data_IF_863441423804
#
_entry.id   IF_863441423804
#
_cell.length_a   1.000
_cell.length_b   1.000
_cell.length_c   1.000
_cell.angle_alpha   90.00
_cell.angle_beta   90.00
_cell.angle_gamma   90.00
#
_symmetry.space_group_name_H-M   'P 1'
#
loop_
_entity.id
_entity.type
_entity.pdbx_description
1 polymer ?
#
# COMPACT_ATOMS: atom_id res chain seq x y z
N UNK A 1 -3.22 -36.10 26.35
CA UNK A 1 -4.29 -35.47 25.76
C UNK A 1 -4.35 -33.55 25.57
N UNK A 2 -4.29 -32.79 26.51
CA UNK A 2 -3.42 -31.49 26.72
C UNK A 2 -2.66 -31.09 26.19
N UNK A 3 -1.27 -31.82 26.35
CA UNK A 3 -0.09 -31.22 25.51
C UNK A 3 0.18 -31.53 24.02
N UNK A 4 -0.60 -32.61 23.41
CA UNK A 4 -1.14 -33.07 21.58
C UNK A 4 -1.73 -31.65 21.02
N UNK A 5 -3.02 -31.32 22.03
CA UNK A 5 -3.56 -30.23 21.73
C UNK A 5 -2.92 -29.07 21.32
N UNK A 6 -2.20 -28.66 23.11
CA UNK A 6 -1.27 -27.48 22.62
C UNK A 6 -0.35 -27.59 21.32
N UNK A 7 0.23 -29.02 20.90
CA UNK A 7 1.55 -28.55 20.19
C UNK A 7 1.30 -28.48 18.55
N UNK A 8 -0.23 -29.21 18.68
CA UNK A 8 -1.00 -28.73 17.16
C UNK A 8 -1.12 -27.99 16.83
N UNK A 9 -2.02 -27.15 18.04
CA UNK A 9 -2.23 -25.95 17.83
C UNK A 9 -1.14 -25.07 17.89
N UNK A 10 0.26 -24.86 17.95
CA UNK A 10 1.30 -23.96 17.86
C UNK A 10 1.91 -24.26 16.66
N UNK A 11 1.69 -25.44 15.75
CA UNK A 11 2.21 -26.00 14.64
C UNK A 11 1.29 -25.21 14.22
N UNK A 12 0.11 -25.24 13.89
CA UNK A 12 -1.31 -24.38 13.10
C UNK A 12 -0.71 -22.99 13.24
N UNK A 13 -0.40 -22.31 14.14
CA UNK A 13 -0.28 -21.18 14.25
C UNK A 13 1.08 -20.66 13.58
N UNK A 14 2.29 -21.89 13.96
CA UNK A 14 3.28 -21.54 12.91
C UNK A 14 3.11 -21.65 11.52
N UNK A 15 2.77 -22.51 11.26
CA UNK A 15 1.80 -22.76 9.44
C UNK A 15 1.21 -21.71 8.84
N UNK A 16 0.48 -21.54 9.83
CA UNK A 16 -0.30 -20.11 9.04
C UNK A 16 0.49 -18.91 9.63
N UNK A 17 1.60 -18.66 10.62
CA UNK A 17 2.62 -17.30 9.97
C UNK A 17 3.20 -17.42 9.07
N UNK A 18 3.66 -18.67 8.46
CA UNK A 18 4.87 -19.08 7.39
C UNK A 18 3.97 -18.96 6.17
N UNK A 19 2.56 -20.00 6.13
CA UNK A 19 1.63 -19.42 4.93
C UNK A 19 1.19 -18.15 4.63
N UNK A 20 0.95 -17.03 5.85
CA UNK A 20 0.93 -15.50 5.57
C UNK A 20 1.94 -14.87 4.90
N UNK A 21 2.94 -15.61 4.53
CA UNK A 21 4.53 -14.97 4.23
C UNK A 21 4.68 -15.20 2.97
N UNK A 22 4.45 -16.35 2.74
CA UNK A 22 4.30 -17.33 1.77
C UNK A 22 3.76 -16.54 0.01
N UNK A 23 2.06 -15.56 -0.16
CA UNK A 23 1.98 -15.29 -0.81
C UNK A 23 1.36 -14.23 -0.98
N UNK A 24 1.91 -13.23 -0.99
CA UNK A 24 1.72 -11.33 -1.70
C UNK A 24 2.13 -11.68 -2.82
N UNK A 25 1.36 -11.57 -4.12
CA UNK A 25 1.91 -11.61 -5.48
C UNK A 25 1.67 -10.40 -6.34
N UNK A 26 2.71 -9.66 -6.66
CA UNK A 26 2.44 -8.77 -6.89
C UNK A 26 1.39 -8.81 -8.18
N UNK A 27 0.43 -7.89 -8.55
CA UNK A 27 -0.75 -8.08 -9.43
C UNK A 27 0.13 -7.25 -10.72
N UNK A 28 0.99 -6.52 -10.89
CA UNK A 28 1.65 -5.78 -12.19
C UNK A 28 2.47 -7.27 -12.84
N UNK A 29 3.48 -7.83 -11.81
CA UNK A 29 4.51 -8.47 -12.50
C UNK A 29 4.05 -10.17 -12.15
N UNK A 30 3.08 -10.24 -11.36
CA UNK A 30 2.83 -12.08 -10.85
C UNK A 30 3.63 -12.35 -10.23
N UNK A 31 4.96 -11.88 -9.38
CA UNK A 31 5.79 -12.26 -8.76
C UNK A 31 5.84 -12.41 -7.46
N UNK A 32 6.02 -13.33 -6.21
CA UNK A 32 5.83 -13.08 -5.01
C UNK A 32 6.50 -12.46 -4.48
N UNK A 33 7.81 -11.69 -4.87
CA UNK A 33 8.45 -10.57 -4.47
C UNK A 33 7.66 -9.37 -3.74
N UNK A 34 7.15 -8.94 -3.03
CA UNK A 34 6.13 -8.16 -2.21
C UNK A 34 6.81 -8.20 -0.59
N UNK A 35 7.30 -7.52 -0.20
CA UNK A 35 7.57 -7.12 1.19
C UNK A 35 6.69 -6.10 1.68
N UNK A 36 6.40 -6.28 3.04
CA UNK A 36 5.82 -5.23 4.20
C UNK A 36 7.09 -4.53 4.13
N UNK A 37 6.66 -3.35 4.77
CA UNK A 37 7.69 -2.12 4.89
C UNK A 37 8.95 -2.85 5.92
N UNK A 38 8.72 -3.58 7.12
CA UNK A 38 9.12 -4.08 8.40
C UNK A 38 10.14 -4.99 7.44
N UNK A 39 10.11 -5.59 6.42
CA UNK A 39 11.09 -6.85 5.63
C UNK A 39 11.93 -6.03 4.64
N UNK A 40 11.27 -4.85 3.75
CA UNK A 40 12.00 -4.08 3.03
C UNK A 40 13.31 -3.84 3.47
N UNK A 41 15.17 -4.32 2.55
CA UNK A 41 16.16 -3.77 3.02
C UNK A 41 16.16 -2.18 3.59
N UNK A 42 17.28 -1.60 5.02
CA UNK A 42 17.09 -0.40 5.48
C UNK A 42 18.42 0.01 4.49
N UNK A 43 18.62 0.34 3.41
CA UNK A 43 19.54 0.73 2.79
C UNK A 43 18.38 1.33 1.77
N UNK A 44 17.71 -0.22 0.73
CA UNK A 44 16.65 0.38 0.28
C UNK A 44 15.86 1.47 0.87
N UNK A 45 15.06 1.37 2.44
CA UNK A 45 13.95 1.95 3.06
C UNK A 45 14.53 3.49 3.71
N UNK A 46 16.22 3.78 3.78
CA UNK A 46 16.29 5.26 3.77
C UNK A 46 16.42 5.96 2.31
N UNK A 47 16.46 5.41 1.00
CA UNK A 47 16.48 5.96 0.19
C UNK A 47 15.03 6.21 -0.55
N UNK A 48 14.07 5.17 0.30
CA UNK A 48 12.60 5.57 -0.51
C UNK A 48 11.92 6.57 0.59
N UNK A 49 12.15 6.80 1.98
CA UNK A 49 11.59 7.57 2.85
C UNK A 49 11.45 8.98 2.37
N UNK A 50 13.10 9.24 2.19
CA UNK A 50 13.53 10.65 1.99
C UNK A 50 12.86 11.28 0.51
N UNK A 51 13.09 10.17 -0.39
CA UNK A 51 12.21 10.59 -1.47
C UNK A 51 10.62 11.09 -1.72
N UNK A 52 9.80 9.93 -0.84
CA UNK A 52 8.53 10.42 -0.34
C UNK A 52 8.23 11.42 0.35
N UNK A 53 8.54 11.95 1.27
CA UNK A 53 8.81 13.10 2.18
C UNK A 53 9.05 14.26 1.14
N UNK A 54 9.98 14.35 0.48
CA UNK A 54 10.11 15.73 -0.74
C UNK A 54 8.95 15.31 -1.29
N UNK A 55 8.37 14.70 -1.91
CA UNK A 55 7.12 14.98 -3.19
C UNK A 55 6.14 14.77 -2.03
N UNK A 56 5.48 14.58 -1.26
CA UNK A 56 4.14 14.57 -0.80
C UNK A 56 4.11 15.51 0.49
N UNK A 57 5.17 16.42 0.83
CA UNK A 57 5.61 16.88 2.05
C UNK A 57 4.83 16.37 3.20
N UNK A 58 5.03 15.01 3.50
CA UNK A 58 4.28 14.58 4.90
C UNK A 58 4.97 13.26 5.03
N UNK A 59 4.31 12.83 6.09
CA UNK A 59 5.12 11.62 6.93
C UNK A 59 4.44 10.48 6.27
N UNK A 60 5.36 9.59 5.28
CA UNK A 60 4.29 8.27 5.08
C UNK A 60 4.18 7.92 6.31
N UNK A 61 2.66 6.76 6.03
CA UNK A 61 2.75 5.79 6.94
C UNK A 61 3.27 4.35 6.35
N UNK A 62 4.43 3.85 6.64
CA UNK A 62 4.92 2.87 6.64
C UNK A 62 4.65 1.76 6.86
N UNK A 63 3.47 1.37 7.85
CA UNK A 63 2.67 0.14 8.16
C UNK A 63 1.94 -0.13 6.80
N UNK A 64 1.67 0.69 6.16
CA UNK A 64 0.74 0.80 4.61
C UNK A 64 1.29 0.46 3.38
N UNK A 65 2.75 0.34 3.34
CA UNK A 65 3.65 0.51 2.24
C UNK A 65 4.01 -1.30 2.37
N UNK A 66 3.51 -1.35 1.17
CA UNK A 66 3.78 -2.60 0.08
C UNK A 66 4.96 -2.48 -0.96
N UNK A 67 6.04 -3.37 -0.91
CA UNK A 67 7.04 -2.96 -2.12
C UNK A 67 7.30 -4.33 -2.77
N UNK A 68 7.37 -4.35 -4.15
CA UNK A 68 7.70 -5.70 -4.82
C UNK A 68 8.95 -5.47 -5.31
N UNK A 69 9.87 -6.34 -4.75
CA UNK A 69 11.44 -5.72 -5.48
C UNK A 69 11.21 -6.27 -7.14
N UNK A 70 10.08 -7.12 -7.30
CA UNK A 70 10.89 -7.60 -8.67
C UNK A 70 10.55 -6.88 -9.78
N UNK A 71 9.32 -6.10 -9.82
CA UNK A 71 8.98 -4.91 -10.27
C UNK A 71 9.91 -3.22 -10.41
N UNK A 72 10.10 -3.18 -8.58
CA UNK A 72 10.66 -2.50 -8.10
C UNK A 72 9.60 -1.18 -7.99
N UNK A 73 8.61 -1.50 -7.58
CA UNK A 73 7.09 -0.59 -7.25
C UNK A 73 6.78 -1.00 -5.99
N UNK A 74 7.07 0.89 -6.08
CA UNK A 74 6.13 1.11 -4.06
C UNK A 74 4.48 1.24 -4.10
N UNK A 75 4.21 0.23 -3.48
CA UNK A 75 2.52 0.88 -3.56
C UNK A 75 2.06 1.25 -2.36
N UNK A 76 1.99 2.84 -2.32
CA UNK A 76 1.96 3.42 -1.12
C UNK A 76 0.96 3.44 0.04
N UNK A 77 0.65 4.19 0.87
CA UNK A 77 0.00 4.43 2.02
C UNK A 77 -1.56 5.47 1.16
N UNK A 78 -2.10 4.14 0.96
CA UNK A 78 -3.25 4.65 0.67
C UNK A 78 -4.07 5.42 1.68
N UNK A 79 -4.55 6.91 1.26
CA UNK A 79 -5.17 7.66 1.44
C UNK A 79 -6.74 7.35 2.16
N UNK A 80 -7.11 6.23 3.03
CA UNK A 80 -8.00 5.08 3.60
C UNK A 80 -9.17 6.41 3.73
N UNK A 81 -10.39 6.09 3.35
CA UNK A 81 -11.94 6.62 3.72
C UNK A 81 -11.74 6.05 5.32
N UNK A 82 -12.18 7.16 6.19
CA UNK A 82 -12.40 6.61 7.47
C UNK A 82 -13.63 5.72 7.35
N UNK A 83 -14.40 5.15 6.91
CA UNK A 83 -15.66 4.62 7.00
C UNK A 83 -15.84 3.48 5.91
N UNK A 84 -14.76 2.91 5.24
CA UNK A 84 -14.36 1.95 4.22
C UNK A 84 -13.44 0.25 5.35
N UNK A 85 -14.80 -0.29 5.47
CA UNK A 85 -14.25 -1.85 5.86
C UNK A 85 -13.07 -2.06 5.00
N UNK A 86 -12.52 -1.97 3.62
CA UNK A 86 -11.55 -1.93 2.90
C UNK A 86 -10.54 -1.21 3.50
N UNK A 87 -10.17 -0.52 4.20
CA UNK A 87 -8.97 -0.27 4.46
C UNK A 87 -7.58 -1.15 4.49
N UNK A 88 -7.97 -2.49 4.26
CA UNK A 88 -6.99 -3.46 4.04
C UNK A 88 -7.27 -3.44 2.31
N UNK A 89 -6.25 -2.53 1.63
CA UNK A 89 -5.90 -2.94 -0.11
C UNK A 89 -5.15 -4.10 -0.15
N UNK A 90 -4.73 -4.72 0.72
CA UNK A 90 -4.76 -5.84 1.10
C UNK A 90 -5.55 -6.98 1.25
N UNK A 91 -6.68 -6.96 0.13
CA UNK A 91 -8.07 -7.98 0.48
C UNK A 91 -7.70 -9.22 0.84
N UNK A 92 -7.07 -9.51 2.13
CA UNK A 92 -7.42 -10.79 2.58
C UNK A 92 -8.63 -11.59 2.45
N UNK A 93 -8.45 -12.53 0.92
CA UNK A 93 -9.78 -13.23 0.87
C UNK A 93 -8.79 -14.34 1.76
N UNK A 94 -10.83 -14.36 2.40
CA UNK A 94 -10.58 -15.78 3.81
C UNK A 94 -10.80 -16.85 2.94
N UNK A 95 -9.62 -17.55 2.23
CA UNK A 95 -10.51 -19.10 1.41
C UNK A 95 -8.84 -19.75 0.79
N UNK A 96 -8.48 -21.00 1.09
CA UNK A 96 -8.08 -21.52 0.59
C UNK A 96 -6.62 -21.44 -0.24
N UNK A 97 -7.28 -20.09 -1.00
CA UNK A 97 -6.55 -20.11 -2.09
C UNK A 97 -6.02 -18.28 -1.87
N UNK A 98 -5.98 -17.80 -0.60
CA UNK A 98 -5.39 -16.01 -0.41
C UNK A 98 -4.81 -15.91 -0.96
N UNK A 99 -4.74 -15.30 -2.37
CA UNK A 99 -3.93 -14.23 -3.04
C UNK A 99 -4.26 -12.86 -2.73
N UNK A 100 -3.21 -12.11 -2.09
CA UNK A 100 -3.11 -10.66 -1.56
C UNK A 100 -3.26 -10.11 -3.30
N UNK A 101 -4.31 -9.64 -3.89
CA UNK A 101 -3.76 -8.96 -5.20
C UNK A 101 -3.63 -7.60 -4.48
N UNK A 102 -2.69 -6.76 -5.13
CA UNK A 102 -2.36 -5.75 -5.14
C UNK A 102 -3.33 -5.15 -6.47
N UNK A 103 -4.35 -4.64 -6.20
CA UNK A 103 -5.00 -4.47 -7.11
C UNK A 103 -4.81 -2.99 -8.39
N UNK A 104 -4.76 -2.94 -9.35
CA UNK A 104 -5.22 -1.66 -10.52
C UNK A 104 -5.61 -0.42 -9.89
N UNK A 105 -6.22 -0.51 -8.20
CA UNK A 105 -6.81 0.74 -7.45
C UNK A 105 -5.72 1.32 -6.67
N UNK A 106 -5.96 2.46 -6.64
CA UNK A 106 -5.16 3.65 -5.79
C UNK A 106 -6.18 4.39 -5.41
N UNK A 107 -5.88 5.01 -4.48
CA UNK A 107 -6.78 6.59 -3.67
C UNK A 107 -5.78 8.22 -4.06
N UNK A 108 -6.95 8.96 -4.93
CA UNK A 108 -6.13 9.82 -5.13
C UNK A 108 -5.82 10.59 -3.84
N UNK A 109 -4.56 10.79 -4.03
CA UNK A 109 -4.23 11.91 -3.10
C UNK A 109 -4.33 13.08 -2.68
N UNK A 110 -5.00 14.21 -3.46
CA UNK A 110 -5.74 15.32 -3.96
C UNK A 110 -7.23 15.47 -3.10
N UNK A 111 -8.23 14.59 -3.36
CA UNK A 111 -9.07 14.57 -2.67
C UNK A 111 -10.11 13.14 -2.26
N UNK A 112 -8.63 11.99 -1.69
CA UNK A 112 -9.04 10.80 -1.45
C UNK A 112 -10.33 10.11 -1.94
N UNK A 113 -10.23 10.05 -3.50
CA UNK A 113 -11.40 9.13 -4.29
C UNK A 113 -10.60 8.30 -4.46
N UNK A 114 -10.85 6.48 -5.24
CA UNK A 114 -11.11 5.58 -5.53
C UNK A 114 -10.70 5.77 -7.12
N UNK A 115 -9.43 5.68 -7.36
CA UNK A 115 -8.73 5.58 -8.83
C UNK A 115 -8.76 3.97 -9.36
N UNK A 116 -9.22 3.73 -10.54
CA UNK A 116 -9.02 2.46 -11.00
C UNK A 116 -8.09 2.95 -12.41
N UNK A 117 -7.37 1.41 -12.89
CA UNK A 117 -6.66 1.54 -13.96
C UNK A 117 -5.18 2.13 -14.11
N UNK A 118 -4.68 1.93 -12.24
CA UNK A 118 -3.41 2.41 -12.38
C UNK A 118 -2.24 1.65 -12.30
N UNK A 119 -2.19 1.03 -13.29
CA UNK A 119 -1.31 -0.21 -13.64
C UNK A 119 0.05 1.04 -14.14
N UNK A 120 1.44 -0.05 -13.82
CA UNK A 120 2.36 1.08 -14.83
C UNK A 120 2.62 1.16 -15.99
N UNK A 121 1.88 0.05 -16.98
CA UNK A 121 2.03 0.76 -18.21
C UNK A 121 0.55 1.51 -18.77
N UNK A 122 -0.09 2.29 -18.28
CA UNK A 122 -0.94 2.84 -18.40
C UNK A 122 -0.37 5.02 -17.91
N UNK A 123 -0.38 4.98 -19.20
CA UNK A 123 0.14 6.88 -19.41
C UNK A 123 -0.97 7.69 -19.00
N UNK A 124 -2.19 7.13 -18.89
CA UNK A 124 -3.64 8.20 -18.93
C UNK A 124 -3.95 7.75 -17.51
N UNK A 125 -3.27 8.11 -16.48
CA UNK A 125 -4.04 7.94 -15.28
C UNK A 125 -4.41 9.15 -14.74
N UNK A 126 -5.94 9.23 -14.39
CA UNK A 126 -6.57 10.48 -13.49
C UNK A 126 -7.52 10.30 -12.81
N UNK A 127 -7.85 11.11 -11.68
CA UNK A 127 -8.77 10.64 -11.24
C UNK A 127 -9.91 11.59 -11.20
N UNK A 128 -10.89 10.42 -11.69
CA UNK A 128 -12.05 10.85 -12.20
C UNK A 128 -12.97 11.76 -11.49
N UNK A 129 -12.75 12.13 -10.46
CA UNK A 129 -13.55 13.06 -9.10
C UNK A 129 -12.76 14.74 -9.19
N UNK A 130 -11.66 14.74 -9.31
CA UNK A 130 -10.89 15.91 -9.47
C UNK A 130 -10.40 16.55 -10.56
N UNK A 131 -10.09 15.28 -11.83
CA UNK A 131 -9.69 15.56 -12.56
C UNK A 131 -7.93 15.68 -12.69
N UNK A 132 -7.24 15.38 -11.39
CA UNK A 132 -5.69 15.02 -11.46
C UNK A 132 -4.94 13.72 -12.05
N UNK A 133 -4.17 14.30 -13.21
CA UNK A 133 -3.66 13.16 -14.02
C UNK A 133 -2.42 12.55 -12.69
N UNK A 134 -2.12 11.29 -12.88
CA UNK A 134 -1.21 10.57 -12.19
C UNK A 134 0.24 10.48 -12.92
N UNK A 135 1.21 9.76 -12.90
CA UNK A 135 2.20 9.17 -13.60
C UNK A 135 2.94 8.13 -12.81
N UNK A 136 3.55 7.24 -13.07
CA UNK A 136 4.40 6.25 -12.16
C UNK A 136 5.93 7.41 -13.12
N UNK A 137 6.57 7.61 -11.63
CA UNK A 137 7.78 8.21 -11.68
C UNK A 137 8.89 7.69 -11.42
N UNK A 138 10.20 7.10 -11.55
CA UNK A 138 10.91 6.32 -10.88
C UNK A 138 12.19 7.25 -10.33
N UNK A 139 12.67 7.00 -9.11
CA UNK A 139 13.27 7.45 -7.97
C UNK A 139 14.95 7.10 -8.60
N UNK A 140 15.62 8.12 -9.26
CA UNK A 140 16.88 7.65 -9.80
C UNK A 140 17.60 6.75 -8.86
N UNK A 141 18.03 6.80 -7.04
CA UNK A 141 18.80 6.67 -6.37
C UNK A 141 18.36 5.12 -5.42
N UNK A 142 17.19 5.03 -5.34
CA UNK A 142 16.47 3.56 -5.23
C UNK A 142 15.98 2.75 -6.26
N UNK A 143 15.91 3.16 -7.98
CA UNK A 143 15.00 2.64 -8.61
C UNK A 143 13.50 2.27 -8.72
N UNK A 144 12.93 2.35 -7.68
CA UNK A 144 11.44 2.07 -7.34
C UNK A 144 10.72 3.38 -8.25
N UNK A 145 9.45 2.83 -8.63
CA UNK A 145 8.28 3.46 -9.38
C UNK A 145 7.14 3.66 -7.75
N UNK A 146 6.90 5.32 -8.32
CA UNK A 146 5.74 5.87 -7.16
C UNK A 146 5.01 6.23 -8.55
N UNK A 147 3.35 5.89 -7.73
CA UNK A 147 2.19 6.52 -8.60
C UNK A 147 2.14 8.10 -7.34
N UNK A 148 2.83 8.80 -8.80
CA UNK A 148 2.68 10.31 -8.68
C UNK A 148 1.68 11.38 -8.79
N UNK A 149 1.30 12.46 -8.52
CA UNK A 149 0.60 13.71 -9.18
C UNK A 149 1.17 14.53 -9.58
N UNK A 150 1.55 15.66 -10.17
CA UNK A 150 2.36 16.33 -10.75
C UNK A 150 2.63 17.51 -9.50
N UNK A 151 3.96 17.86 -9.90
CA UNK A 151 4.92 18.29 -8.77
C UNK A 151 4.21 20.13 -9.05
N UNK A 152 4.03 20.26 -7.86
CA UNK A 152 3.51 21.56 -6.79
C UNK A 152 2.00 21.28 -6.47
N UNK A 153 1.58 19.74 -6.79
CA UNK A 153 0.44 19.40 -6.15
C UNK A 153 -0.21 19.55 -5.07
N UNK A 154 -0.95 19.94 -3.48
CA UNK A 154 -1.01 19.52 -2.06
C UNK A 154 -1.64 18.55 -2.54
N UNK A 155 -0.55 17.63 -1.75
CA UNK A 155 -1.18 16.47 -1.02
C UNK A 155 -2.14 16.49 0.10
N UNK A 156 -3.17 16.09 -0.20
CA UNK A 156 -3.92 16.07 1.25
C UNK A 156 -3.36 15.19 2.65
N UNK A 157 -3.76 15.52 3.34
CA UNK A 157 -4.04 14.63 4.88
C UNK A 157 -4.57 13.34 4.68
N UNK A 158 -4.41 12.25 4.99
CA UNK A 158 -5.17 10.76 5.21
C UNK A 158 -6.60 11.01 5.91
N UNK A 159 -7.31 10.63 5.67
CA UNK A 159 -8.75 11.06 6.12
C UNK A 159 -8.39 10.02 7.61
N UNK A 160 -7.92 9.21 7.87
CA UNK A 160 -7.50 8.27 8.69
C UNK A 160 -6.63 9.42 9.71
N UNK A 161 -5.42 10.43 9.59
CA UNK A 161 -4.95 11.16 10.34
C UNK A 161 -5.88 12.08 10.70
N UNK A 162 -6.70 12.18 10.00
CA UNK A 162 -7.75 13.51 10.50
C UNK A 162 -9.34 13.10 11.91
N UNK A 163 -9.25 11.94 11.63
CA UNK A 163 -10.01 11.17 12.39
C UNK A 163 -9.31 10.79 13.98
N UNK A 164 -8.06 10.40 13.64
CA UNK A 164 -7.15 10.42 15.16
C UNK A 164 -6.88 11.78 15.89
N UNK A 165 -7.06 12.79 15.16
CA UNK A 165 -6.81 14.06 15.51
C UNK A 165 -7.87 14.88 16.24
N UNK A 166 -9.12 13.98 15.74
CA UNK A 166 -10.29 14.61 16.59
C UNK A 166 -11.03 15.65 15.77
N UNK A 167 -10.44 16.00 14.36
CA UNK A 167 -10.87 16.96 13.49
C UNK A 167 -12.30 16.59 12.86
N UNK A 168 -12.41 14.95 12.98
CA UNK A 168 -13.84 14.86 11.96
C UNK A 168 -15.25 14.57 12.80
N UNK A 169 -14.98 15.61 14.04
CA UNK A 169 -16.18 14.96 15.15
C UNK A 169 -17.38 15.66 14.94
N UNK A 170 -17.44 17.12 13.90
CA UNK A 170 -18.71 17.95 14.42
C UNK A 170 -18.82 18.29 12.74
N UNK A 171 -19.79 17.83 12.44
CA UNK A 171 -19.91 18.51 11.07
C UNK A 171 -20.89 17.48 9.84
N UNK A 172 -21.37 16.34 9.76
CA UNK A 172 -22.51 16.13 8.72
C UNK A 172 -23.67 15.63 9.38
#
# INVERSE_FOLDING_TARGET
YLIFAAIAFVGVLLIARFLRRANIVCDFCQESDCKVWGQVPEDTRQKILPYFRSREGREPDTKAFLVCDACRIVFDDFSGKCDSPEANAVSFGWGPSTRVLVMSESWCKVCNHLMQSCEPDNDNIHCRACGTTYKWQTHEESGYRFLMPPEGTTVKERCRDLSASGVLGEGL
#
